data_IF_611787148835
#
_entry.id   IF_611787148835
#
_cell.length_a   1.000
_cell.length_b   1.000
_cell.length_c   1.000
_cell.angle_alpha   90.00
_cell.angle_beta   90.00
_cell.angle_gamma   90.00
#
_symmetry.space_group_name_H-M   'P 1'
#
loop_
_entity.id
_entity.type
_entity.pdbx_description
1 polymer ?
#
# COMPACT_ATOMS: atom_id res chain seq x y z
N UNK A 1 29.63 -17.80 6.78
CA UNK A 1 28.33 -17.02 6.29
C UNK A 1 28.20 -15.64 7.14
N UNK A 2 28.96 -14.63 6.15
CA UNK A 2 28.76 -13.32 6.48
C UNK A 2 27.40 -12.81 5.68
N UNK A 3 26.03 -12.55 7.52
CA UNK A 3 24.78 -11.93 6.84
C UNK A 3 25.12 -10.65 6.78
N UNK A 4 24.76 -10.10 5.97
CA UNK A 4 25.06 -8.96 5.74
C UNK A 4 23.97 -7.95 6.67
N UNK A 5 24.28 -7.68 7.73
CA UNK A 5 23.61 -6.76 8.56
C UNK A 5 23.32 -5.21 7.64
N UNK A 6 21.69 -5.83 7.58
CA UNK A 6 21.39 -4.34 7.25
C UNK A 6 21.36 -3.32 8.58
N UNK A 7 21.86 -2.47 8.07
CA UNK A 7 22.38 -1.48 9.39
C UNK A 7 21.03 -1.14 10.29
N UNK A 8 19.91 -1.36 9.65
CA UNK A 8 18.32 -1.09 10.33
C UNK A 8 17.66 -1.84 10.74
N UNK A 9 17.48 -2.40 11.52
CA UNK A 9 16.02 -4.22 12.55
C UNK A 9 15.32 -3.77 11.22
N UNK A 10 14.52 -5.02 10.99
CA UNK A 10 13.10 -5.14 10.66
C UNK A 10 12.04 -4.98 11.20
N UNK A 11 11.00 -5.17 11.16
CA UNK A 11 9.58 -4.59 11.39
C UNK A 11 9.53 -5.49 13.03
N UNK A 12 9.89 -6.76 12.72
CA UNK A 12 9.73 -7.95 13.74
C UNK A 12 10.87 -7.82 14.60
N UNK A 13 11.91 -7.85 14.32
CA UNK A 13 13.09 -7.21 15.21
C UNK A 13 12.81 -6.12 16.30
N UNK A 14 12.26 -5.09 15.51
CA UNK A 14 12.07 -3.65 16.05
C UNK A 14 11.24 -4.10 17.42
N UNK A 15 10.11 -4.71 16.90
CA UNK A 15 9.08 -5.28 17.59
C UNK A 15 9.15 -5.60 18.80
N UNK A 16 10.29 -6.96 18.47
CA UNK A 16 10.59 -7.84 19.46
C UNK A 16 11.73 -7.08 20.76
N UNK A 17 11.90 -6.00 19.94
CA UNK A 17 13.01 -4.90 20.99
C UNK A 17 12.15 -4.42 21.25
N UNK A 18 11.03 -3.51 20.75
CA UNK A 18 10.12 -3.05 21.68
C UNK A 18 9.61 -3.67 22.71
N UNK A 19 8.73 -4.95 22.45
CA UNK A 19 8.05 -6.00 23.57
C UNK A 19 9.81 -6.03 24.60
N UNK A 20 10.70 -6.40 24.62
CA UNK A 20 11.51 -6.58 25.65
C UNK A 20 11.97 -5.49 26.35
N UNK A 21 11.46 -3.97 25.88
CA UNK A 21 12.30 -3.16 26.73
C UNK A 21 11.09 -2.66 27.47
N UNK A 22 9.81 -2.98 26.99
CA UNK A 22 8.55 -3.05 27.69
C UNK A 22 8.58 -3.66 28.98
N UNK A 23 9.22 -5.02 29.28
CA UNK A 23 9.15 -6.35 29.75
C UNK A 23 10.35 -5.91 30.96
N UNK A 24 11.39 -5.03 30.75
CA UNK A 24 12.61 -4.38 31.32
C UNK A 24 11.78 -3.41 31.98
N UNK A 25 10.91 -2.23 31.45
CA UNK A 25 10.00 -1.35 32.06
C UNK A 25 9.17 -1.27 33.42
N UNK A 26 8.80 -2.69 33.32
CA UNK A 26 7.56 -3.19 34.12
C UNK A 26 7.99 -3.87 35.61
N UNK A 27 9.63 -3.88 36.02
CA UNK A 27 10.29 -3.83 36.84
C UNK A 27 10.35 -3.17 37.96
N UNK A 28 9.32 -3.43 38.81
CA UNK A 28 9.45 -2.48 39.82
C UNK A 28 10.80 -2.09 40.61
N UNK A 29 11.77 -2.22 40.73
CA UNK A 29 13.49 -1.28 40.93
C UNK A 29 13.85 -1.10 40.12
N UNK A 30 13.73 -0.25 38.71
CA UNK A 30 14.16 -0.18 37.84
C UNK A 30 14.98 1.58 38.30
N UNK A 31 16.41 1.44 37.90
CA UNK A 31 16.79 3.14 38.70
C UNK A 31 16.27 3.87 37.14
N UNK A 32 15.92 5.26 37.71
CA UNK A 32 15.86 6.20 36.87
C UNK A 32 16.96 6.25 35.83
N UNK A 33 17.98 6.27 35.48
CA UNK A 33 18.62 6.56 34.65
C UNK A 33 18.08 5.52 33.36
N UNK A 34 18.30 4.00 33.65
CA UNK A 34 18.01 3.09 33.03
C UNK A 34 16.82 3.09 32.44
N UNK A 35 15.56 3.51 33.68
CA UNK A 35 14.23 3.76 32.80
C UNK A 35 13.94 4.96 31.30
N UNK A 36 15.10 5.88 31.72
CA UNK A 36 15.11 6.63 30.68
C UNK A 36 16.04 6.52 29.44
N UNK A 37 16.99 5.76 29.46
CA UNK A 37 17.86 4.87 28.67
C UNK A 37 16.61 3.98 27.99
N UNK A 38 15.69 2.79 28.47
CA UNK A 38 14.85 2.36 28.00
C UNK A 38 13.54 3.04 27.00
N UNK A 39 13.39 4.18 27.80
CA UNK A 39 12.59 5.14 27.15
C UNK A 39 12.76 5.23 25.52
N UNK A 40 14.28 6.27 25.49
CA UNK A 40 15.14 6.76 24.54
C UNK A 40 14.84 5.36 23.17
N UNK A 41 15.31 4.33 23.54
CA UNK A 41 15.91 3.43 23.16
C UNK A 41 14.29 2.37 22.17
N UNK A 42 13.13 2.89 23.30
CA UNK A 42 11.48 2.57 22.66
C UNK A 42 11.41 3.35 21.92
N UNK A 43 11.55 4.65 21.95
CA UNK A 43 10.45 5.97 21.20
C UNK A 43 11.95 5.13 19.30
N UNK A 44 12.89 5.34 19.98
CA UNK A 44 13.74 4.67 18.55
C UNK A 44 13.18 4.09 17.62
N UNK A 45 12.68 2.57 18.68
CA UNK A 45 11.91 1.69 17.84
C UNK A 45 10.88 1.96 17.56
N UNK A 46 10.11 2.68 17.79
CA UNK A 46 8.90 2.89 17.74
C UNK A 46 8.50 3.56 16.68
N UNK A 47 9.44 4.45 16.29
CA UNK A 47 9.80 5.49 15.25
C UNK A 47 10.04 4.47 13.91
N UNK A 48 11.01 3.83 13.92
CA UNK A 48 11.30 2.52 13.20
C UNK A 48 10.23 1.88 12.48
N UNK A 49 9.40 1.02 13.69
CA UNK A 49 8.02 0.47 13.46
C UNK A 49 7.35 1.56 12.29
N UNK A 50 7.15 2.47 13.34
CA UNK A 50 6.16 3.49 12.18
C UNK A 50 6.42 3.90 10.79
N UNK A 51 7.82 3.96 10.93
CA UNK A 51 8.15 4.56 9.20
C UNK A 51 8.23 2.56 8.20
N UNK A 52 8.67 1.99 8.63
CA UNK A 52 7.98 0.86 7.93
C UNK A 52 6.43 1.06 7.50
N UNK A 53 5.81 0.53 8.86
CA UNK A 53 4.10 0.39 8.36
C UNK A 53 4.11 1.47 7.51
N UNK A 54 4.13 2.89 7.25
CA UNK A 54 4.16 3.85 6.48
C UNK A 54 4.53 3.90 4.98
N UNK A 55 5.76 3.67 4.67
CA UNK A 55 6.03 2.96 3.59
C UNK A 55 5.57 1.51 3.03
N UNK A 56 4.96 0.29 4.09
CA UNK A 56 4.45 -0.63 3.21
C UNK A 56 2.93 -0.09 3.44
N UNK A 57 2.12 0.79 3.75
CA UNK A 57 0.88 1.17 3.22
C UNK A 57 1.00 2.40 2.01
N UNK A 58 2.00 2.69 1.80
CA UNK A 58 2.61 3.86 0.37
C UNK A 58 2.51 2.57 -0.78
N UNK A 59 2.83 1.47 -0.91
CA UNK A 59 3.09 0.60 -1.52
C UNK A 59 2.17 -0.49 -2.02
N UNK A 60 1.25 -0.13 -0.61
CA UNK A 60 -0.41 -1.25 -0.81
C UNK A 60 -0.94 0.28 -1.60
N UNK A 61 -1.02 1.54 -1.44
CA UNK A 61 -2.03 2.22 -1.86
C UNK A 61 -1.52 2.44 -3.60
N UNK A 62 -0.24 2.55 -3.97
CA UNK A 62 0.26 2.83 -5.31
C UNK A 62 -0.02 1.16 -6.21
N UNK A 63 -0.21 -0.06 -5.49
CA UNK A 63 -0.34 -0.95 -6.54
C UNK A 63 -1.86 -0.81 -6.43
N UNK A 64 -2.24 -0.54 -5.78
CA UNK A 64 -4.36 0.03 -5.81
C UNK A 64 -5.05 0.62 -6.54
N UNK A 65 -4.07 1.56 -6.63
CA UNK A 65 -4.57 2.74 -7.69
C UNK A 65 -4.03 2.46 -9.08
N UNK A 66 -3.00 1.53 -9.12
CA UNK A 66 -2.32 1.01 -10.23
C UNK A 66 -3.58 -0.21 -10.83
N UNK A 67 -4.01 -0.73 -10.39
CA UNK A 67 -5.03 -1.32 -10.71
C UNK A 67 -6.48 -0.77 -11.29
N UNK A 68 -6.74 0.04 -9.90
CA UNK A 68 -8.00 1.00 -10.52
C UNK A 68 -7.93 1.22 -11.91
N UNK A 69 -6.38 2.07 -12.15
CA UNK A 69 -6.44 2.84 -13.96
C UNK A 69 -6.52 1.76 -14.41
N UNK A 70 -5.84 0.47 -14.23
CA UNK A 70 -6.06 -0.72 -15.66
C UNK A 70 -7.23 -1.34 -15.58
N UNK A 71 -8.58 -1.47 -14.84
CA UNK A 71 -9.46 -1.24 -14.89
C UNK A 71 -10.23 -0.77 -15.37
N UNK A 72 -10.09 0.94 -15.32
CA UNK A 72 -10.81 1.64 -15.98
C UNK A 72 -10.40 1.92 -17.40
N UNK A 73 -9.17 1.59 -18.19
CA UNK A 73 -8.80 1.71 -19.17
C UNK A 73 -9.55 0.19 -19.89
N UNK A 74 -9.62 -0.69 -19.39
CA UNK A 74 -10.59 -2.19 -20.18
C UNK A 74 -11.82 -1.85 -19.81
N UNK A 75 -12.20 -0.56 -19.40
CA UNK A 75 -13.82 -0.50 -19.27
C UNK A 75 -13.97 0.09 -20.51
N UNK A 76 -13.15 1.07 -20.72
CA UNK A 76 -13.23 2.40 -21.47
C UNK A 76 -12.82 1.54 -22.83
N UNK A 77 -12.33 0.81 -23.00
CA UNK A 77 -12.57 -0.19 -24.90
C UNK A 77 -13.32 -0.96 -24.92
N UNK A 78 -14.60 -1.11 -24.08
CA UNK A 78 -15.43 -1.91 -24.32
C UNK A 78 -16.83 -0.57 -25.08
N UNK A 79 -16.57 0.24 -24.45
CA UNK A 79 -17.82 1.53 -24.73
C UNK A 79 -17.40 2.24 -26.44
N UNK A 80 -16.47 2.17 -27.03
CA UNK A 80 -15.79 2.67 -28.12
C UNK A 80 -16.32 1.60 -29.21
N UNK A 81 -16.96 0.64 -29.21
CA UNK A 81 -16.90 -0.13 -30.24
C UNK A 81 -18.74 -0.66 -30.18
N UNK A 82 -19.49 0.35 -29.93
CA UNK A 82 -20.89 0.29 -30.33
C UNK A 82 -21.35 1.96 -30.99
N UNK A 83 -21.05 2.54 -31.75
CA UNK A 83 -21.18 3.57 -32.61
C UNK A 83 -20.97 3.09 -33.50
N UNK A 84 -20.85 2.40 -34.37
CA UNK A 84 -21.09 2.46 -35.73
C UNK A 84 -21.48 1.29 -36.50
N UNK A 85 -22.85 1.36 -36.53
CA UNK A 85 -23.94 0.84 -36.96
C UNK A 85 -25.30 1.71 -36.88
N UNK A 86 -24.80 2.68 -38.09
CA UNK A 86 -25.75 3.03 -38.48
C UNK A 86 -25.70 3.60 -40.38
N UNK A 87 -25.45 2.47 -40.78
CA UNK A 87 -25.43 2.47 -42.26
C UNK A 87 -26.81 2.69 -43.04
N UNK A 88 -26.97 3.73 -43.25
CA UNK A 88 -28.04 4.41 -44.00
C UNK A 88 -27.62 4.17 -45.96
N UNK A 89 -28.83 2.94 -46.15
CA UNK A 89 -28.49 2.61 -47.17
C UNK A 89 -29.92 2.05 -47.69
N UNK A 90 -29.97 3.50 -48.01
CA UNK A 90 -31.67 3.56 -49.04
C UNK A 90 -31.47 2.17 -50.25
N UNK A 91 -33.02 1.17 -49.83
CA UNK A 91 -33.56 0.47 -51.13
C UNK A 91 -34.94 0.58 -50.67
N UNK A 92 -35.77 0.59 -51.14
CA UNK A 92 -37.49 0.00 -51.19
C UNK A 92 -38.21 1.03 -51.14
N UNK A 93 -38.69 2.06 -51.43
CA UNK A 93 -40.05 2.68 -51.71
C UNK A 93 -40.18 2.74 -53.33
N UNK A 94 -40.34 1.58 -53.87
CA UNK A 94 -41.53 2.14 -55.20
C UNK A 94 -42.28 2.89 -55.44
N UNK A 95 -41.67 4.45 -56.09
CA UNK A 95 -42.20 5.26 -56.76
C UNK A 95 -43.29 4.33 -57.77
N UNK A 96 -44.15 4.05 -58.16
CA UNK A 96 -45.27 3.92 -59.26
C UNK A 96 -45.94 4.99 -59.73
N UNK A 97 -45.39 5.78 -60.48
CA UNK A 97 -45.90 6.57 -61.31
C UNK A 97 -46.78 6.01 -62.38
N UNK A 98 -48.38 6.07 -61.49
CA UNK A 98 -48.83 6.06 -62.27
C UNK A 98 -50.92 5.73 -62.13
#
# INVERSE_FOLDING_TARGET
MEEEVSLSPSFEEALAGLEAIVEAMEHENLPLEELVTHYEKGAALLSRCESILQSARGRIELITLRNQNEIALDANSEAANHEALSDDSDDDNDIRLF
#
